data_IF_463287627467
#
_entry.id   IF_463287627467
#
_cell.length_a   1.000
_cell.length_b   1.000
_cell.length_c   1.000
_cell.angle_alpha   90.00
_cell.angle_beta   90.00
_cell.angle_gamma   90.00
#
_symmetry.space_group_name_H-M   'P 1'
#
loop_
_entity.id
_entity.type
_entity.pdbx_description
1 polymer ?
#
# COMPACT_ATOMS: atom_id res chain seq x y z
N UNK A 1 -0.13 5.05 -12.48
CA UNK A 1 -0.12 3.78 -12.27
C UNK A 1 0.14 2.71 -13.63
N UNK A 2 -0.70 2.59 -14.17
CA UNK A 2 -0.74 1.70 -15.21
C UNK A 2 0.73 1.60 -16.20
N UNK A 3 1.39 2.48 -15.92
CA UNK A 3 2.64 2.38 -16.59
C UNK A 3 4.02 2.13 -15.58
N UNK A 4 4.24 2.42 -14.69
CA UNK A 4 5.16 1.74 -13.70
C UNK A 4 4.82 0.47 -12.85
N UNK A 5 3.24 -0.31 -13.16
CA UNK A 5 3.02 -1.55 -13.49
C UNK A 5 3.42 -2.07 -14.54
N UNK A 6 3.12 -1.65 -16.25
CA UNK A 6 3.87 -2.52 -16.95
C UNK A 6 5.58 -2.53 -16.97
N UNK A 7 6.16 -1.35 -16.12
CA UNK A 7 7.71 -1.01 -16.06
C UNK A 7 8.46 -2.66 -15.50
N UNK A 8 7.11 -3.17 -14.58
CA UNK A 8 7.64 -3.93 -13.54
C UNK A 8 7.42 -5.28 -14.40
N UNK A 9 6.34 -5.56 -15.10
CA UNK A 9 5.51 -6.75 -16.22
C UNK A 9 6.90 -7.00 -17.36
N UNK A 10 7.75 -5.92 -18.04
CA UNK A 10 8.42 -6.13 -18.62
C UNK A 10 9.79 -6.46 -17.82
N UNK A 11 10.29 -6.18 -17.15
CA UNK A 11 11.15 -6.25 -16.29
C UNK A 11 11.18 -7.77 -15.78
N UNK A 12 10.55 -8.75 -15.92
CA UNK A 12 10.34 -9.92 -15.81
C UNK A 12 10.10 -10.77 -17.10
N UNK A 13 9.37 -10.26 -18.14
CA UNK A 13 9.83 -10.81 -19.46
C UNK A 13 10.97 -10.66 -20.31
N UNK A 14 12.02 -9.76 -19.57
CA UNK A 14 13.29 -9.58 -19.99
C UNK A 14 14.23 -11.01 -19.44
N UNK A 15 15.30 -11.54 -20.44
CA UNK A 15 16.43 -12.52 -19.87
C UNK A 15 16.78 -11.51 -18.72
N UNK A 16 17.52 -12.39 -17.43
CA UNK A 16 17.76 -12.08 -16.47
C UNK A 16 19.17 -11.13 -16.40
N UNK A 17 20.11 -11.22 -17.54
CA UNK A 17 21.33 -10.62 -17.90
C UNK A 17 21.00 -9.33 -18.35
N UNK A 18 19.99 -8.70 -18.59
CA UNK A 18 19.21 -7.88 -19.31
C UNK A 18 18.16 -7.15 -17.92
N UNK A 19 18.26 -7.07 -16.99
CA UNK A 19 16.82 -7.04 -16.01
C UNK A 19 18.02 -5.23 -15.36
N UNK A 20 17.18 -4.62 -15.67
CA UNK A 20 17.32 -3.34 -14.74
C UNK A 20 17.37 -3.58 -12.99
N UNK A 21 17.54 -2.33 -12.35
CA UNK A 21 17.05 -2.67 -10.89
C UNK A 21 15.42 -2.97 -10.68
N UNK A 22 14.88 -3.54 -9.99
CA UNK A 22 13.45 -3.50 -9.63
C UNK A 22 13.01 -2.33 -8.57
N UNK A 23 13.89 -2.41 -7.66
CA UNK A 23 14.32 -1.07 -6.70
C UNK A 23 13.77 0.12 -7.31
N UNK A 24 14.44 0.77 -8.56
CA UNK A 24 14.29 1.78 -9.33
C UNK A 24 12.84 1.83 -10.01
N UNK A 25 12.43 0.62 -10.31
CA UNK A 25 10.89 0.25 -10.69
C UNK A 25 10.09 0.23 -9.84
N UNK A 26 10.46 -0.42 -8.16
CA UNK A 26 9.28 0.38 -7.23
C UNK A 26 9.32 1.25 -6.55
N UNK A 27 10.43 2.15 -6.65
CA UNK A 27 10.92 3.11 -5.76
C UNK A 27 11.07 4.53 -6.64
N UNK A 28 11.48 4.19 -7.54
CA UNK A 28 12.59 5.22 -8.30
C UNK A 28 11.03 6.61 -8.96
N UNK A 29 11.85 7.17 -9.51
CA UNK A 29 10.77 8.24 -10.02
C UNK A 29 9.83 7.44 -11.51
N UNK A 30 8.48 8.26 -10.93
CA UNK A 30 7.29 7.62 -11.75
C UNK A 30 7.65 6.07 -11.31
N UNK A 31 8.20 5.41 -10.50
CA UNK A 31 7.71 4.27 -9.65
C UNK A 31 6.55 3.98 -9.54
N UNK A 32 5.99 2.87 -9.01
CA UNK A 32 5.11 1.79 -8.34
C UNK A 32 4.96 2.74 -6.98
N UNK A 33 5.40 2.99 -6.16
CA UNK A 33 5.77 4.05 -4.90
C UNK A 33 4.66 5.30 -5.03
N UNK A 34 5.73 6.24 -6.22
CA UNK A 34 5.58 7.10 -6.29
C UNK A 34 4.14 7.12 -6.66
N UNK A 35 3.92 6.53 -8.11
CA UNK A 35 1.97 6.25 -8.76
C UNK A 35 1.33 5.92 -7.14
N UNK A 36 1.36 5.20 -6.35
CA UNK A 36 0.69 4.70 -5.51
C UNK A 36 -0.03 5.84 -4.30
N UNK A 37 1.45 6.80 -4.17
CA UNK A 37 1.48 7.66 -3.10
C UNK A 37 0.27 8.63 -3.68
N UNK A 38 0.18 9.21 -5.34
CA UNK A 38 -0.43 10.12 -5.44
C UNK A 38 -2.18 9.53 -5.67
N UNK A 39 -2.66 8.30 -5.84
CA UNK A 39 -3.33 8.04 -5.83
C UNK A 39 -4.44 7.99 -4.08
N UNK A 40 -3.47 7.67 -3.15
CA UNK A 40 -3.79 8.41 -2.01
C UNK A 40 -3.50 9.66 -1.74
N UNK A 41 -2.63 10.47 -2.11
CA UNK A 41 -2.99 12.06 -2.08
C UNK A 41 -4.20 12.70 -2.58
N UNK A 42 -4.63 12.15 -3.85
CA UNK A 42 -5.78 12.33 -4.66
C UNK A 42 -7.28 12.59 -3.41
N UNK A 43 -7.57 13.91 -3.34
CA UNK A 43 -9.02 14.03 -2.30
C UNK A 43 -8.94 13.93 -0.82
N UNK A 44 -7.04 14.40 -0.51
CA UNK A 44 -7.34 14.43 0.96
C UNK A 44 -7.98 15.55 1.54
N UNK A 45 -8.64 15.72 2.66
CA UNK A 45 -9.29 16.93 3.36
C UNK A 45 -7.94 17.84 3.60
N UNK A 46 -8.03 19.16 3.58
CA UNK A 46 -7.16 19.68 4.51
C UNK A 46 -7.73 19.60 5.41
N UNK A 47 -6.71 19.64 6.35
CA UNK A 47 -6.96 20.34 7.79
C UNK A 47 -6.96 21.76 7.94
N UNK A 48 -8.17 22.47 8.15
CA UNK A 48 -8.76 23.67 8.65
C UNK A 48 -7.01 24.41 9.43
N UNK A 49 -5.90 24.19 9.61
CA UNK A 49 -5.24 24.74 10.88
C UNK A 49 -4.10 23.90 9.92
N UNK A 50 -2.55 24.57 9.27
CA UNK A 50 -1.39 24.34 8.88
C UNK A 50 -1.18 23.21 9.11
N UNK A 51 -1.44 21.53 9.50
CA UNK A 51 -0.92 20.40 9.73
C UNK A 51 -0.96 19.83 8.26
N UNK A 52 0.43 19.19 8.22
CA UNK A 52 0.19 18.35 6.97
C UNK A 52 -0.46 16.84 7.51
N UNK A 53 -1.24 16.13 6.55
CA UNK A 53 -1.79 15.04 6.44
C UNK A 53 -0.78 14.08 5.53
N UNK A 54 -0.11 13.07 6.29
CA UNK A 54 0.36 12.43 5.27
C UNK A 54 -0.75 11.32 5.15
N UNK A 55 -0.30 10.27 3.67
CA UNK A 55 -1.18 9.29 3.60
C UNK A 55 -0.43 8.03 5.05
N UNK A 56 0.85 8.12 5.55
CA UNK A 56 0.95 7.46 6.97
C UNK A 56 0.01 7.74 8.35
N UNK A 57 -0.87 9.03 8.15
CA UNK A 57 -1.58 9.31 8.90
C UNK A 57 -3.39 8.32 8.85
N UNK A 58 -3.49 8.28 7.64
CA UNK A 58 -4.55 7.63 7.03
C UNK A 58 -4.23 5.87 7.28
N UNK A 59 -3.17 5.97 7.10
CA UNK A 59 -2.79 4.17 7.30
C UNK A 59 -3.32 3.65 9.01
N UNK A 60 -2.37 4.25 9.72
CA UNK A 60 -2.60 4.01 11.48
C UNK A 60 -4.02 4.68 11.82
N UNK A 61 -4.49 5.24 11.40
CA UNK A 61 -5.77 5.33 11.54
C UNK A 61 -6.92 4.26 11.08
N UNK A 62 -6.77 3.95 9.95
CA UNK A 62 -7.26 3.08 9.30
C UNK A 62 -7.06 1.57 10.30
N UNK A 63 -5.63 1.49 10.43
CA UNK A 63 -5.03 0.26 11.36
C UNK A 63 -5.88 -0.08 12.59
N UNK A 64 -6.18 1.07 13.43
CA UNK A 64 -6.47 1.09 14.97
C UNK A 64 -8.27 0.55 14.45
N UNK A 65 -8.74 1.27 13.41
CA UNK A 65 -10.34 0.96 13.23
C UNK A 65 -10.20 -0.81 13.22
N UNK A 66 -8.91 -1.16 12.49
CA UNK A 66 -9.38 -2.77 11.75
C UNK A 66 -8.98 -3.64 13.25
N UNK A 67 -8.15 -3.10 14.06
CA UNK A 67 -7.44 -4.02 15.10
C UNK A 67 -8.62 -4.11 16.51
N UNK A 68 -9.52 -2.65 16.22
CA UNK A 68 -10.69 -3.05 17.47
C UNK A 68 -12.08 -3.79 16.77
N UNK A 69 -11.89 -4.16 15.59
CA UNK A 69 -12.83 -5.18 15.28
C UNK A 69 -12.51 -6.41 15.18
N UNK A 70 -11.07 -7.08 15.17
CA UNK A 70 -10.88 -8.20 15.28
C UNK A 70 -10.73 -8.34 16.93
N UNK A 71 -11.49 -7.61 17.84
CA UNK A 71 -11.49 -8.44 19.17
C UNK A 71 -13.19 -9.67 19.19
N UNK A 72 -13.64 -9.53 18.46
CA UNK A 72 -14.73 -10.18 18.31
C UNK A 72 -14.88 -11.69 17.64
N UNK A 73 -13.59 -12.46 18.27
CA UNK A 73 -13.21 -14.07 18.14
C UNK A 73 -13.84 -14.71 17.62
N UNK A 74 -16.06 -14.50 17.94
CA UNK A 74 -16.71 -15.71 17.69
C UNK A 74 -17.16 -16.25 16.57
N UNK A 75 -16.50 -15.04 15.46
CA UNK A 75 -17.24 -15.51 14.25
C UNK A 75 -16.29 -15.99 13.26
N UNK A 76 -16.71 -16.67 12.42
CA UNK A 76 -15.95 -17.54 11.23
C UNK A 76 -15.59 -16.34 10.56
N UNK A 77 -13.85 -16.20 10.60
CA UNK A 77 -13.14 -15.62 9.34
C UNK A 77 -13.61 -15.30 7.89
N UNK A 78 -14.35 -14.07 7.44
CA UNK A 78 -14.55 -14.29 6.43
C UNK A 78 -13.51 -13.25 5.32
N UNK A 79 -13.17 -13.10 4.30
CA UNK A 79 -12.09 -12.23 3.46
C UNK A 79 -11.62 -11.34 3.53
N UNK A 80 -12.45 -10.33 4.18
CA UNK A 80 -12.15 -8.79 4.62
C UNK A 80 -11.08 -8.98 5.99
N UNK A 81 -11.44 -9.71 6.96
CA UNK A 81 -11.18 -9.87 8.28
C UNK A 81 -9.08 -10.52 7.31
N UNK A 82 -9.41 -11.35 6.82
CA UNK A 82 -7.96 -11.92 6.43
C UNK A 82 -6.88 -10.49 5.81
N UNK A 83 -7.82 -9.64 5.19
CA UNK A 83 -6.93 -8.64 4.57
C UNK A 83 -6.55 -7.98 5.40
N UNK A 84 -7.42 -7.58 6.39
CA UNK A 84 -7.19 -6.38 7.85
C UNK A 84 -6.31 -7.42 8.91
N UNK A 85 -5.85 -8.01 9.35
CA UNK A 85 -5.18 -8.49 9.96
C UNK A 85 -3.70 -8.63 8.87
N UNK A 86 -3.67 -8.91 7.66
CA UNK A 86 -2.51 -8.53 6.81
C UNK A 86 -1.99 -7.49 7.09
N UNK A 87 -2.88 -6.45 6.89
CA UNK A 87 -2.68 -4.80 6.99
C UNK A 87 -1.98 -4.51 8.10
N UNK A 88 -2.53 -4.76 8.87
CA UNK A 88 -2.51 -4.59 10.51
C UNK A 88 -0.99 -5.07 11.22
N UNK A 89 -0.71 -6.35 11.12
CA UNK A 89 0.54 -7.04 11.16
C UNK A 89 1.12 -6.22 10.12
N UNK A 90 1.44 -6.15 8.63
CA UNK A 90 2.82 -5.23 8.05
C UNK A 90 2.61 -3.66 9.10
N UNK A 91 1.55 -2.93 8.67
CA UNK A 91 1.43 -1.55 9.64
C UNK A 91 2.44 -1.41 11.09
N UNK A 92 1.87 -2.28 11.89
CA UNK A 92 2.77 -2.88 12.96
C UNK A 92 3.94 -2.82 13.07
N UNK A 93 4.80 -4.12 12.28
CA UNK A 93 5.78 -4.04 11.76
C UNK A 93 6.83 -3.11 11.19
N UNK A 94 6.35 -2.47 10.61
CA UNK A 94 6.63 -1.20 10.13
C UNK A 94 6.81 0.18 11.07
N UNK A 95 6.20 0.28 11.93
CA UNK A 95 6.29 1.03 13.06
C UNK A 95 7.05 1.32 14.29
N UNK A 96 6.98 -0.55 14.26
CA UNK A 96 8.08 -0.84 15.25
C UNK A 96 9.52 -0.97 15.17
N UNK A 97 9.74 -0.80 13.60
CA UNK A 97 11.24 -0.42 12.76
C UNK A 97 11.89 0.62 13.81
N UNK A 98 13.46 -0.10 13.99
CA UNK A 98 14.55 0.59 14.97
C UNK A 98 14.67 2.15 14.06
N UNK A 99 14.66 2.26 12.79
CA UNK A 99 14.69 2.68 12.08
C UNK A 99 14.19 4.25 11.86
N UNK A 100 14.63 5.65 11.94
CA UNK A 100 13.18 6.16 12.04
C UNK A 100 13.54 6.98 10.18
N UNK A 101 12.26 6.39 9.59
CA UNK A 101 12.61 6.64 8.19
C UNK A 101 11.27 7.63 7.69
N UNK A 102 10.97 8.02 8.89
CA UNK A 102 9.59 9.14 8.41
C UNK A 102 8.27 8.80 7.75
N UNK A 103 7.09 9.31 7.08
CA UNK A 103 6.26 8.50 7.39
C UNK A 103 5.77 8.03 6.09
N UNK A 104 6.80 9.32 4.68
CA UNK A 104 6.67 8.80 3.53
C UNK A 104 7.68 7.67 3.06
N UNK A 105 8.86 7.55 4.10
CA UNK A 105 9.73 6.35 3.68
C UNK A 105 8.60 5.02 4.42
N UNK A 106 7.80 5.05 5.24
CA UNK A 106 7.30 4.37 5.53
C UNK A 106 5.66 3.72 4.97
N UNK A 107 5.58 4.61 4.27
CA UNK A 107 4.86 4.26 2.98
C UNK A 107 5.11 3.62 2.26
N UNK A 108 6.38 4.13 1.46
CA UNK A 108 7.28 3.43 0.68
C UNK A 108 7.60 2.13 0.77
N UNK A 109 7.94 1.75 2.35
CA UNK A 109 8.17 0.10 2.90
C UNK A 109 7.05 -0.81 2.84
N UNK A 110 5.54 0.19 3.04
CA UNK A 110 4.58 -0.61 2.85
C UNK A 110 4.11 -1.25 1.75
N UNK A 111 4.41 0.32 0.47
CA UNK A 111 4.26 -0.65 -0.95
C UNK A 111 4.88 -1.86 -1.32
N UNK A 112 6.22 -1.38 -1.12
CA UNK A 112 7.28 -2.61 -1.43
C UNK A 112 7.20 -3.94 -0.92
N UNK A 113 6.66 -3.68 0.60
CA UNK A 113 6.40 -4.78 0.51
C UNK A 113 5.19 -5.50 0.36
N UNK A 114 4.12 -4.80 0.53
CA UNK A 114 2.89 -5.07 0.11
C UNK A 114 3.21 -6.04 -1.57
N UNK A 115 4.22 -5.09 -2.79
CA UNK A 115 4.10 -5.81 -3.58
C UNK A 115 5.11 -6.98 -3.10
N UNK A 116 6.08 -7.37 -2.64
CA UNK A 116 6.63 -8.82 -2.57
C UNK A 116 5.97 -9.31 -2.31
N UNK A 117 4.85 -9.60 -1.56
CA UNK A 117 3.90 -10.31 -0.71
C UNK A 117 2.63 -10.75 -1.41
N UNK A 118 2.12 -9.96 -2.70
CA UNK A 118 1.08 -9.65 -3.47
C UNK A 118 -0.04 -9.39 -2.54
N UNK A 119 0.02 -8.26 -1.97
CA UNK A 119 -1.27 -7.88 -0.76
C UNK A 119 -1.57 -6.79 -1.72
N UNK A 120 -0.95 -5.96 -2.19
CA UNK A 120 -1.15 -4.36 -2.20
C UNK A 120 -2.73 -4.30 -3.17
N UNK A 121 -3.14 -5.20 -4.09
CA UNK A 121 -4.77 -5.06 -4.48
C UNK A 121 -5.73 -5.38 -3.11
N UNK A 122 -5.39 -6.44 -2.36
CA UNK A 122 -6.14 -6.22 -1.01
C UNK A 122 -5.91 -5.70 -0.23
N UNK A 123 -4.90 -4.61 0.01
CA UNK A 123 -5.10 -3.64 1.21
C UNK A 123 -5.88 -2.43 0.51
N UNK A 124 -5.64 -1.87 -0.74
CA UNK A 124 -6.74 -1.31 -1.61
C UNK A 124 -8.26 -1.40 -1.66
N UNK A 125 -7.95 -2.53 -1.51
CA UNK A 125 -9.96 -2.91 -1.59
C UNK A 125 -10.03 -2.97 -0.30
N UNK A 126 -9.43 -3.32 0.87
CA UNK A 126 -9.98 -2.69 2.44
C UNK A 126 -10.00 -1.38 2.46
N UNK A 127 -8.98 -0.52 1.98
CA UNK A 127 -8.76 0.66 2.54
C UNK A 127 -9.76 1.42 1.58
N UNK A 128 -10.42 1.07 0.73
CA UNK A 128 -11.47 1.84 -0.25
C UNK A 128 -12.84 1.72 0.86
N UNK A 129 -13.15 0.71 1.24
CA UNK A 129 -14.42 -0.02 2.12
C UNK A 129 -13.86 0.76 3.49
N UNK A 130 -12.69 0.84 3.76
CA UNK A 130 -12.59 1.82 5.15
C UNK A 130 -13.09 2.93 5.66
N UNK A 131 -14.18 2.86 7.11
CA UNK A 131 -14.95 4.15 7.52
C UNK A 131 -14.06 5.20 7.44
N UNK A 132 -12.72 5.16 7.59
CA UNK A 132 -11.81 6.09 7.93
C UNK A 132 -11.94 7.27 6.81
N UNK A 133 -12.29 6.36 5.69
CA UNK A 133 -11.89 7.63 4.50
C UNK A 133 -12.54 8.31 3.87
N UNK A 134 -13.81 7.75 4.32
CA UNK A 134 -15.04 8.97 4.50
C UNK A 134 -14.74 10.24 5.69
N UNK A 135 -13.96 9.90 6.28
CA UNK A 135 -13.73 10.83 7.11
C UNK A 135 -12.13 12.21 6.83
N UNK A 136 -11.41 11.12 6.09
CA UNK A 136 -9.87 11.95 5.66
C UNK A 136 -9.92 12.28 4.42
N UNK A 137 -11.36 11.74 3.48
CA UNK A 137 -10.81 12.33 1.67
C UNK A 137 -12.69 12.69 1.30
N UNK A 138 -12.16 13.85 0.84
CA UNK A 138 -12.93 14.35 0.35
C UNK A 138 -14.11 13.56 -0.63
N UNK A 139 -15.15 13.55 -1.40
CA UNK A 139 -15.98 12.94 -2.04
C UNK A 139 -15.48 12.65 -3.18
N UNK A 140 -14.54 13.71 -3.75
CA UNK A 140 -14.24 13.38 -5.11
C UNK A 140 -12.47 13.04 -4.90
N UNK A 141 -12.16 12.16 -3.91
CA UNK A 141 -11.04 11.33 -3.95
C UNK A 141 -11.27 10.29 -4.75
N UNK A 142 -10.22 9.84 -5.46
CA UNK A 142 -9.94 8.49 -6.18
C UNK A 142 -10.45 7.33 -5.67
N UNK A 143 -10.06 7.01 -4.32
CA UNK A 143 -9.96 5.73 -3.09
C UNK A 143 -11.55 5.50 -2.88
N UNK A 144 -12.20 6.85 -3.42
CA UNK A 144 -13.85 6.63 -2.47
C UNK A 144 -13.91 6.24 -4.23
N UNK A 145 -14.04 6.46 -5.40
CA UNK A 145 -14.28 6.29 -6.52
C UNK A 145 -14.54 4.64 -6.88
N UNK A 146 -15.84 3.54 -6.72
CA UNK A 146 -15.20 2.05 -6.78
C UNK A 146 -14.69 1.73 -8.05
N UNK A 147 -15.11 2.40 -9.43
CA UNK A 147 -14.80 2.10 -10.57
C UNK A 147 -13.70 2.29 -10.64
N UNK A 148 -12.60 3.43 -10.37
CA UNK A 148 -11.43 3.81 -9.94
C UNK A 148 -10.42 2.51 -9.32
N UNK A 149 -11.16 2.50 -8.03
CA UNK A 149 -10.45 1.67 -7.31
C UNK A 149 -10.41 -0.19 -7.92
N UNK A 150 -11.51 -0.28 -8.87
CA UNK A 150 -11.31 -1.43 -9.40
C UNK A 150 -10.12 -1.49 -10.26
N UNK A 151 -10.78 -0.74 -10.82
CA UNK A 151 -9.35 -0.73 -12.03
C UNK A 151 -8.40 -0.59 -11.49
N UNK A 152 -8.06 -0.19 -10.59
CA UNK A 152 -6.54 0.33 -9.94
C UNK A 152 -6.11 -1.21 -9.12
N UNK A 153 -7.41 -2.19 -9.08
CA UNK A 153 -7.14 -3.47 -8.29
C UNK A 153 -6.86 -4.53 -9.45
N UNK A 154 -7.31 -4.69 -10.54
CA UNK A 154 -6.90 -4.87 -11.46
C UNK A 154 -5.41 -4.94 -12.36
N UNK A 155 -5.24 -3.76 -12.17
CA UNK A 155 -3.81 -3.27 -13.20
C UNK A 155 -2.76 -3.97 -12.03
N UNK A 156 -2.77 -3.84 -10.43
CA UNK A 156 -2.32 -4.55 -9.59
C UNK A 156 -2.14 -6.08 -9.24
N UNK A 157 -3.57 -6.59 -9.96
CA UNK A 157 -3.31 -8.25 -9.29
C UNK A 157 -2.52 -8.96 -10.74
N UNK A 158 -1.89 -7.96 -11.61
CA UNK A 158 -1.42 -8.32 -13.00
C UNK A 158 0.53 -8.55 -12.49
N UNK A 159 0.40 -8.21 -11.45
CA UNK A 159 1.68 -8.31 -10.40
C UNK A 159 1.77 -9.83 -9.77
N UNK A 160 0.94 -10.32 -9.74
CA UNK A 160 0.32 -11.68 -8.85
C UNK A 160 1.51 -12.41 -9.34
N UNK A 161 1.68 -13.09 -10.51
CA UNK A 161 2.45 -13.80 -10.91
C UNK A 161 4.14 -13.56 -10.95
N UNK A 162 4.64 -12.34 -10.55
CA UNK A 162 5.73 -11.77 -10.80
C UNK A 162 6.74 -11.78 -8.91
N UNK A 163 7.59 -13.10 -8.79
CA UNK A 163 8.45 -12.57 -7.60
C UNK A 163 8.90 -11.49 -7.98
N UNK A 164 8.54 -10.53 -6.79
CA UNK A 164 9.27 -9.51 -6.75
C UNK A 164 10.14 -10.00 -5.29
N UNK A 165 11.59 -9.71 -5.65
CA UNK A 165 12.23 -9.47 -4.86
C UNK A 165 12.71 -8.16 -4.11
N UNK A 166 13.02 -7.75 -2.61
CA UNK A 166 13.77 -6.73 -2.33
C UNK A 166 14.83 -6.71 -1.81
N UNK A 167 15.83 -5.77 -2.28
CA UNK A 167 16.74 -5.37 -1.47
C UNK A 167 17.48 -5.45 -0.10
N UNK A 168 17.97 -6.21 0.31
CA UNK A 168 18.43 -6.17 1.99
C UNK A 168 18.58 -4.56 2.66
N UNK A 169 18.28 -3.13 2.10
CA UNK A 169 18.54 -2.46 2.31
C UNK A 169 17.27 -1.83 2.70
N UNK A 170 15.98 -2.23 2.00
CA UNK A 170 15.15 -1.63 1.40
C UNK A 170 14.49 -2.28 3.18
N UNK A 171 14.59 -3.38 3.19
CA UNK A 171 13.65 -4.21 4.41
C UNK A 171 13.87 -4.21 5.37
N UNK A 172 15.35 -3.95 5.57
CA UNK A 172 16.22 -4.29 7.10
C UNK A 172 15.48 -3.96 8.97
N UNK A 173 15.56 -4.33 8.73
CA UNK A 173 14.76 -4.27 10.61
C UNK A 173 13.28 -4.99 10.70
N UNK A 174 13.11 -5.41 9.62
CA UNK A 174 11.13 -5.44 8.82
C UNK A 174 11.19 -7.67 9.54
N UNK A 175 10.45 -7.82 10.23
CA UNK A 175 10.58 -9.31 10.61
C UNK A 175 9.23 -9.63 10.51
N UNK A 176 8.57 -9.99 9.15
CA UNK A 176 7.46 -10.27 8.51
C UNK A 176 7.49 -11.73 7.81
#
# INVERSE_FOLDING_TARGET
IGEAVNGIVKHFHKPEKERGSLTLLLCGEGGLVSALEQVFQHGFKSPRLFKNVFIWDFLEKAQGFYEALDQNELVPEENWQKRARSFCRFVTAINNTPRNIGKDGKFQMLVCLGARNHLLHHWIALLADCPITAQMYEDTALIKDHTLVNSLIRVLQTLQEFNITLEASLVKGIDI
#
